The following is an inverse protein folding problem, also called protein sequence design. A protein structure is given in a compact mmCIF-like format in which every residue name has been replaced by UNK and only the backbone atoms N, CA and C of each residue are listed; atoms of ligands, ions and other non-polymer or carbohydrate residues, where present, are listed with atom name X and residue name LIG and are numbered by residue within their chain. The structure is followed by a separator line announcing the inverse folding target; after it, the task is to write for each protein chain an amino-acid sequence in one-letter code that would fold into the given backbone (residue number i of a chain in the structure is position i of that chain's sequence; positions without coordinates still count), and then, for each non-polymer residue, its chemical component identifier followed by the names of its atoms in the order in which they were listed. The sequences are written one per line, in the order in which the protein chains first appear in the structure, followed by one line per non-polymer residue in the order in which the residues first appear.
data_IF_187745861691
#
_entry.id   IF_187745861691
#
_cell.length_a   1.000
_cell.length_b   1.000
_cell.length_c   1.000
_cell.angle_alpha   90.00
_cell.angle_beta   90.00
_cell.angle_gamma   90.00
#
_symmetry.space_group_name_H-M   'P 1'
#
loop_
_entity.id
_entity.type
_entity.pdbx_description
1 polymer ?
#
# COMPACT_ATOMS: atom_id res chain seq x y z
N UNK A 1 2.84 53.73 34.95
CA UNK A 1 2.38 52.59 34.98
C UNK A 1 1.26 52.68 34.08
N UNK A 2 -0.20 52.98 34.03
CA UNK A 2 -1.22 53.05 33.52
C UNK A 2 -1.23 52.78 32.00
N UNK A 3 0.20 54.11 31.44
CA UNK A 3 0.61 54.28 29.80
C UNK A 3 1.42 52.93 29.66
N UNK A 4 1.92 51.85 30.24
CA UNK A 4 2.43 51.01 29.64
C UNK A 4 1.98 49.70 29.89
N UNK A 5 0.82 49.28 30.95
CA UNK A 5 0.65 48.20 30.91
C UNK A 5 -0.76 48.12 29.85
N UNK A 6 -1.42 48.94 29.81
CA UNK A 6 -3.06 49.49 28.93
C UNK A 6 -3.91 49.05 30.00
N UNK A 7 -4.72 47.91 29.09
CA UNK A 7 -5.82 46.96 29.63
C UNK A 7 -5.69 46.55 30.76
N UNK A 8 -4.23 46.11 30.83
CA UNK A 8 -3.86 44.70 32.22
C UNK A 8 -3.77 45.93 33.74
N UNK A 9 -3.26 46.62 33.18
CA UNK A 9 -3.39 48.08 34.51
C UNK A 9 -4.90 47.83 35.43
N UNK A 10 -5.03 47.60 36.64
CA UNK A 10 -6.20 47.57 37.44
C UNK A 10 -6.12 48.31 38.45
N UNK A 11 -5.40 49.47 38.71
CA UNK A 11 -5.21 50.46 39.48
C UNK A 11 -3.75 50.47 40.46
N UNK A 12 -3.94 51.74 41.54
CA UNK A 12 -3.14 51.10 42.74
C UNK A 12 -3.48 51.23 44.06
N UNK A 13 -2.99 51.27 45.32
CA UNK A 13 -3.02 51.44 46.64
C UNK A 13 -2.18 52.20 47.19
N UNK A 14 -1.82 53.21 47.85
CA UNK A 14 -1.42 54.38 48.07
C UNK A 14 -0.82 53.65 49.46
N UNK A 15 0.05 53.74 50.07
CA UNK A 15 0.73 53.32 51.63
C UNK A 15 1.59 54.08 52.02
N UNK A 16 1.70 54.92 53.70
CA UNK A 16 2.27 55.48 53.85
C UNK A 16 3.61 54.72 54.68
N UNK A 17 4.41 54.02 54.14
CA UNK A 17 5.18 52.97 54.95
C UNK A 17 5.85 53.47 55.99
N UNK A 18 6.47 54.64 56.15
CA UNK A 18 7.00 55.55 57.02
C UNK A 18 6.29 55.67 58.52
N UNK A 19 4.90 55.90 58.13
CA UNK A 19 4.15 56.60 59.00
C UNK A 19 3.10 55.06 59.44
N UNK A 20 2.95 53.96 58.95
CA UNK A 20 2.81 52.68 59.02
C UNK A 20 4.01 52.07 59.98
N UNK A 21 5.05 51.97 59.79
CA UNK A 21 6.31 51.56 60.79
C UNK A 21 6.04 52.12 61.82
N UNK A 22 6.32 53.51 62.60
CA UNK A 22 5.92 54.04 63.33
C UNK A 22 4.74 53.93 63.97
N UNK A 23 3.59 53.53 63.76
CA UNK A 23 2.63 52.94 64.18
C UNK A 23 2.61 51.24 65.05
N UNK A 24 3.47 50.56 64.10
CA UNK A 24 3.43 48.94 64.19
C UNK A 24 4.69 49.49 65.21
N UNK A 25 5.87 49.73 65.23
CA UNK A 25 7.48 49.41 65.87
C UNK A 25 6.83 49.28 67.33
N UNK A 26 7.23 47.88 67.92
CA UNK A 26 7.05 47.90 69.33
C UNK A 26 8.29 48.35 70.22
N UNK A 27 9.34 48.66 69.68
CA UNK A 27 11.06 48.41 70.07
C UNK A 27 11.73 49.18 69.26
N UNK A 28 11.87 50.21 69.13
CA UNK A 28 13.03 50.95 68.65
C UNK A 28 14.14 51.28 69.24
N UNK A 29 15.12 51.79 68.86
CA UNK A 29 16.74 51.58 69.67
C UNK A 29 16.65 52.87 70.24
N UNK A 30 16.54 53.50 71.18
CA UNK A 30 16.47 54.81 71.69
C UNK A 30 18.37 55.39 70.94
N UNK A 31 17.61 57.38 71.00
CA UNK A 31 18.67 57.80 70.61
C UNK A 31 18.89 57.99 69.29
N UNK A 32 17.61 57.05 67.90
CA UNK A 32 17.71 57.04 66.84
C UNK A 32 17.34 57.61 65.88
N UNK A 33 17.03 58.23 64.95
CA UNK A 33 16.70 59.31 64.12
C UNK A 33 15.37 58.50 63.77
N UNK A 34 14.50 56.85 63.81
CA UNK A 34 13.68 56.75 63.66
C UNK A 34 12.67 57.05 65.19
N UNK A 35 13.49 56.53 66.02
CA UNK A 35 13.02 56.73 67.66
C UNK A 35 12.56 58.14 67.45
N UNK A 36 13.21 59.02 67.53
CA UNK A 36 12.99 60.61 67.91
C UNK A 36 11.84 60.63 66.74
N UNK A 37 11.65 60.47 65.46
CA UNK A 37 10.62 60.70 64.61
C UNK A 37 9.77 60.47 64.94
N UNK A 38 9.33 58.94 65.72
CA UNK A 38 8.41 58.19 66.00
C UNK A 38 7.68 59.21 67.12
N UNK A 39 8.46 59.61 67.93
CA UNK A 39 7.83 60.44 69.27
C UNK A 39 7.43 61.71 68.87
N UNK A 40 8.23 62.30 67.86
CA UNK A 40 7.38 63.36 67.44
C UNK A 40 6.25 63.10 66.54
N UNK A 41 5.78 62.28 65.56
CA UNK A 41 4.38 61.71 65.55
C UNK A 41 3.76 61.26 66.31
N UNK A 42 3.90 60.44 67.44
CA UNK A 42 3.04 60.15 69.03
C UNK A 42 2.81 61.13 69.53
N UNK A 43 3.15 62.21 69.70
CA UNK A 43 2.96 63.42 70.71
C UNK A 43 1.58 64.35 70.09
N UNK A 44 1.42 64.43 68.79
CA UNK A 44 -0.22 64.44 68.43
C UNK A 44 -1.03 63.69 67.75
N UNK A 45 -0.67 62.36 67.49
CA UNK A 45 -1.48 60.89 67.13
C UNK A 45 -1.28 60.03 68.11
N UNK A 46 -2.21 59.28 67.84
CA UNK A 46 -2.33 58.01 68.85
C UNK A 46 -1.89 56.46 67.45
N UNK A 47 -0.56 55.96 68.13
CA UNK A 47 -0.27 54.69 67.26
C UNK A 47 -1.65 54.05 66.51
N UNK A 48 -2.13 54.21 66.46
CA UNK A 48 -3.49 53.18 66.43
C UNK A 48 -4.07 54.38 64.65
N UNK A 49 -4.39 56.03 65.17
CA UNK A 49 -4.22 56.35 64.14
C UNK A 49 -3.12 56.77 63.43
N UNK A 50 -2.28 56.76 63.77
CA UNK A 50 -0.71 56.98 62.55
C UNK A 50 -1.23 55.28 61.68
N UNK A 51 -1.62 54.46 61.98
CA UNK A 51 -2.35 53.37 61.36
C UNK A 51 -3.08 53.23 60.60
N UNK A 52 -4.08 54.21 60.84
CA UNK A 52 -5.42 54.48 60.16
C UNK A 52 -5.02 55.18 59.01
N UNK A 53 -4.12 56.08 59.44
CA UNK A 53 -3.84 57.44 58.72
C UNK A 53 -3.20 57.34 57.33
N UNK A 54 -1.91 56.31 57.67
CA UNK A 54 -0.94 55.21 56.74
C UNK A 54 -1.62 54.91 55.58
N UNK A 55 -3.01 54.43 55.68
CA UNK A 55 -3.96 53.05 54.77
C UNK A 55 -3.46 51.65 54.70
N UNK A 56 -2.85 51.43 56.01
CA UNK A 56 -1.68 50.40 56.21
C UNK A 56 -3.51 49.16 56.49
N UNK A 57 -4.07 49.71 57.35
CA UNK A 57 -5.05 48.76 57.41
C UNK A 57 -6.45 47.84 56.21
N UNK A 58 -6.24 49.33 55.26
CA UNK A 58 -6.89 48.51 54.02
C UNK A 58 -5.69 48.00 53.21
N UNK A 59 -4.77 48.47 52.99
CA UNK A 59 -3.98 47.62 52.58
C UNK A 59 -4.10 46.13 52.35
N UNK A 60 -3.88 45.92 53.91
CA UNK A 60 -4.08 44.77 54.56
C UNK A 60 -5.43 43.81 54.25
N UNK A 61 -6.50 44.64 54.56
CA UNK A 61 -7.55 43.71 53.91
C UNK A 61 -7.60 44.08 52.47
N UNK A 62 -7.68 44.90 51.64
CA UNK A 62 -7.47 44.93 50.22
C UNK A 62 -6.81 43.40 49.74
N UNK A 63 -5.54 42.92 51.17
CA UNK A 63 -4.93 41.78 50.31
C UNK A 63 -5.12 40.30 50.54
N UNK A 64 -6.01 40.45 51.98
CA UNK A 64 -6.91 39.71 52.35
C UNK A 64 -8.05 38.83 51.34
N UNK A 65 -8.64 40.20 51.45
CA UNK A 65 -10.13 40.18 51.23
C UNK A 65 -10.57 40.91 49.46
N UNK A 66 -9.39 40.78 48.96
CA UNK A 66 -9.73 41.50 47.39
C UNK A 66 -8.44 40.77 46.45
N UNK A 67 -7.27 40.68 47.07
CA UNK A 67 -6.23 40.14 46.12
C UNK A 67 -6.39 38.96 46.59
N UNK A 68 -6.24 38.04 47.25
CA UNK A 68 -6.17 36.84 47.80
C UNK A 68 -7.66 36.24 48.13
N UNK A 69 -8.36 36.91 47.96
CA UNK A 69 -9.91 35.91 47.86
C UNK A 69 -10.32 35.83 46.22
N UNK A 70 -10.37 34.85 46.21
CA UNK A 70 -10.87 34.06 44.72
C UNK A 70 -10.09 34.02 44.03
N UNK A 71 -8.26 33.99 44.36
CA UNK A 71 -6.97 33.68 43.80
C UNK A 71 -6.71 31.93 43.23
N UNK A 72 -7.48 30.99 44.34
CA UNK A 72 -7.71 29.86 43.58
C UNK A 72 -8.51 29.43 42.11
N UNK A 73 -9.60 30.06 42.55
CA UNK A 73 -10.68 29.72 41.53
C UNK A 73 -10.06 31.07 40.26
N UNK A 74 -9.25 31.92 40.39
CA UNK A 74 -8.37 32.42 38.85
C UNK A 74 -7.57 31.50 38.83
N UNK A 75 -7.10 30.87 39.37
CA UNK A 75 -6.09 29.94 38.61
C UNK A 75 -6.37 28.78 37.79
N UNK A 76 -7.58 28.46 38.84
CA UNK A 76 -8.27 27.41 38.08
C UNK A 76 -8.94 27.82 36.74
N UNK A 77 -9.43 28.84 36.51
CA UNK A 77 -10.39 29.39 35.42
C UNK A 77 -9.23 29.64 34.78
N UNK A 78 -8.36 30.19 34.98
CA UNK A 78 -7.05 30.44 34.14
C UNK A 78 -6.26 29.10 33.13
N UNK A 79 -6.18 28.10 33.88
CA UNK A 79 -5.56 26.65 33.92
C UNK A 79 -6.54 26.02 33.14
N UNK A 80 -8.42 26.16 33.04
CA UNK A 80 -8.94 25.46 32.16
C UNK A 80 -9.18 26.21 31.06
N UNK A 81 -8.92 27.52 30.99
CA UNK A 81 -8.71 28.42 29.77
C UNK A 81 -7.66 27.81 28.67
N UNK A 82 -6.65 27.90 29.31
CA UNK A 82 -5.22 27.27 28.82
C UNK A 82 -5.85 25.53 28.33
N UNK A 83 -6.37 24.86 28.78
CA UNK A 83 -6.64 23.73 28.57
C UNK A 83 -7.70 23.90 27.55
N UNK A 84 -8.42 24.38 27.32
CA UNK A 84 -9.26 24.66 26.47
C UNK A 84 -8.72 25.34 25.13
N UNK A 85 -7.97 26.05 25.13
CA UNK A 85 -7.28 26.94 23.93
C UNK A 85 -6.31 25.19 23.50
N UNK A 86 -5.81 24.48 24.27
CA UNK A 86 -4.46 23.32 23.35
C UNK A 86 -5.71 22.50 22.94
N UNK A 87 -7.14 21.93 23.35
CA UNK A 87 -7.70 21.31 22.58
C UNK A 87 -8.36 21.84 21.67
N UNK A 88 -8.65 22.76 21.58
CA UNK A 88 -9.07 23.86 20.69
C UNK A 88 -7.87 23.85 18.78
N UNK A 89 -6.86 23.80 19.51
CA UNK A 89 -5.60 23.87 18.75
C UNK A 89 -5.62 22.62 18.22
N UNK A 90 -5.59 21.61 19.06
CA UNK A 90 -5.02 20.31 18.58
C UNK A 90 -6.67 19.69 17.61
N UNK A 91 -7.51 20.03 18.17
CA UNK A 91 -8.94 19.56 17.10
C UNK A 91 -8.29 20.37 15.74
N UNK A 92 -8.68 21.70 15.23
CA UNK A 92 -7.62 22.13 14.18
C UNK A 92 -7.12 21.64 13.65
N UNK A 93 -5.92 21.22 14.39
CA UNK A 93 -4.73 20.72 14.00
C UNK A 93 -5.32 18.91 13.31
N UNK A 94 -6.15 18.30 13.69
CA UNK A 94 -6.44 16.85 13.11
C UNK A 94 -7.40 17.50 12.13
N UNK A 95 -7.85 18.50 12.10
CA UNK A 95 -8.87 18.88 11.04
C UNK A 95 -8.06 19.34 9.43
N UNK A 96 -7.01 20.06 9.93
CA UNK A 96 -5.74 20.33 8.83
C UNK A 96 -5.34 19.17 8.37
N UNK A 97 -4.98 18.45 9.20
CA UNK A 97 -4.59 16.75 8.98
C UNK A 97 -4.90 15.89 7.97
N UNK A 98 -6.48 15.93 8.10
CA UNK A 98 -7.52 15.31 7.50
C UNK A 98 -7.78 15.96 6.30
N UNK A 99 -7.66 16.92 6.19
CA UNK A 99 -8.29 17.51 4.61
C UNK A 99 -6.91 18.20 4.02
N UNK A 100 -6.12 18.21 4.21
CA UNK A 100 -4.67 19.03 3.55
C UNK A 100 -3.62 18.07 3.40
N UNK A 101 -4.23 16.48 3.57
CA UNK A 101 -3.04 15.05 3.84
C UNK A 101 -3.75 14.24 3.54
N UNK A 102 -4.47 14.06 4.96
CA UNK A 102 -5.06 12.48 4.38
C UNK A 102 -6.31 12.05 3.20
N UNK A 103 -6.72 13.28 3.10
CA UNK A 103 -7.95 13.13 1.93
C UNK A 103 -7.53 12.91 0.74
N UNK A 104 -6.16 13.49 0.56
CA UNK A 104 -5.10 13.75 -1.06
C UNK A 104 -4.27 12.27 -0.52
N UNK A 105 -3.63 11.52 0.19
CA UNK A 105 -3.52 10.50 0.59
C UNK A 105 -4.27 9.50 0.05
N UNK A 106 -5.59 9.43 0.39
CA UNK A 106 -6.58 8.19 -0.08
C UNK A 106 -6.78 8.40 -1.49
N UNK A 107 -6.82 9.09 -2.00
CA UNK A 107 -7.08 10.13 -3.35
C UNK A 107 -5.42 9.28 -4.18
N UNK A 108 -4.54 9.62 -3.41
CA UNK A 108 -3.30 9.38 -4.42
C UNK A 108 -3.21 7.61 -4.45
N UNK A 109 -3.61 7.21 -3.02
CA UNK A 109 -3.51 5.15 -2.71
C UNK A 109 -4.65 4.49 -3.81
N UNK A 110 -6.03 5.02 -4.09
CA UNK A 110 -6.50 4.45 -5.23
C UNK A 110 -6.32 4.87 -6.28
N UNK A 111 -5.42 5.99 -6.60
CA UNK A 111 -4.52 6.48 -7.98
C UNK A 111 -3.84 4.98 -8.13
N UNK A 112 -2.39 4.55 -7.41
CA UNK A 112 -1.78 3.69 -7.22
C UNK A 112 -2.06 2.30 -7.07
N UNK A 113 -3.25 2.13 -6.17
CA UNK A 113 -4.18 0.90 -6.33
C UNK A 113 -4.67 0.44 -7.48
N UNK A 114 -5.18 1.21 -8.19
CA UNK A 114 -6.03 1.18 -9.92
C UNK A 114 -4.90 1.01 -10.39
N UNK A 115 -3.62 1.75 -10.98
CA UNK A 115 -1.97 1.30 -11.94
C UNK A 115 -1.78 0.01 -11.42
N UNK A 116 -1.78 -0.07 -9.96
CA UNK A 116 -0.82 -1.80 -9.50
C UNK A 116 -2.19 -2.79 -10.42
N UNK A 117 -3.13 -2.68 -10.16
CA UNK A 117 -4.41 -3.68 -10.88
C UNK A 117 -4.09 -3.61 -12.09
N UNK A 118 -4.40 -2.69 -12.65
CA UNK A 118 -4.01 -2.39 -14.40
C UNK A 118 -2.47 -2.75 -14.90
N UNK A 119 -1.65 -2.89 -14.05
CA UNK A 119 -0.46 -3.35 -14.36
C UNK A 119 -0.71 -4.96 -14.05
N UNK A 120 -1.30 -5.18 -13.15
CA UNK A 120 -1.74 -6.75 -13.09
C UNK A 120 -2.19 -7.68 -14.28
N UNK A 121 -3.18 -6.98 -14.59
CA UNK A 121 -4.65 -7.46 -15.57
C UNK A 121 -3.73 -7.43 -16.82
N UNK A 122 -2.52 -6.13 -16.89
CA UNK A 122 -1.65 -6.20 -18.42
C UNK A 122 -0.92 -7.12 -18.48
N UNK A 123 -0.36 -7.73 -17.47
CA UNK A 123 0.98 -8.39 -17.68
C UNK A 123 0.05 -10.30 -17.51
N UNK A 124 -0.83 -10.43 -17.37
CA UNK A 124 -1.89 -11.30 -17.56
C UNK A 124 -2.55 -11.99 -18.66
N UNK A 125 -2.97 -11.06 -19.15
CA UNK A 125 -3.39 -10.92 -21.04
C UNK A 125 -1.78 -11.47 -21.50
N UNK A 126 -0.66 -10.49 -21.24
CA UNK A 126 0.33 -10.67 -22.15
C UNK A 126 1.05 -12.20 -21.96
N UNK A 127 1.12 -12.47 -20.36
CA UNK A 127 1.64 -14.01 -20.07
C UNK A 127 0.81 -15.23 -20.80
N UNK A 128 -0.37 -14.60 -21.29
CA UNK A 128 -1.55 -15.61 -21.63
C UNK A 128 -1.12 -15.80 -23.52
N UNK A 129 -0.80 -14.48 -23.89
CA UNK A 129 -0.81 -14.50 -25.12
C UNK A 129 0.64 -15.36 -25.77
N UNK A 130 1.43 -15.03 -24.71
CA UNK A 130 2.86 -14.73 -25.26
C UNK A 130 2.88 -17.03 -24.74
N UNK A 131 2.02 -17.44 -23.86
CA UNK A 131 1.94 -18.93 -23.63
C UNK A 131 1.34 -19.56 -25.07
N UNK A 132 0.44 -19.13 -25.18
CA UNK A 132 -0.51 -19.02 -26.41
C UNK A 132 0.36 -18.95 -27.94
N UNK A 133 1.14 -18.00 -27.81
CA UNK A 133 2.03 -17.74 -29.70
C UNK A 133 3.49 -18.79 -29.37
N UNK A 134 3.54 -18.62 -27.83
CA UNK A 134 5.04 -19.58 -28.29
C UNK A 134 4.76 -21.17 -28.52
N UNK A 135 3.47 -21.58 -27.48
CA UNK A 135 3.07 -22.98 -28.55
C UNK A 135 2.75 -23.09 -29.87
N UNK A 136 2.09 -22.37 -30.23
CA UNK A 136 1.85 -22.47 -32.03
C UNK A 136 3.23 -22.12 -32.60
N UNK A 137 3.93 -21.24 -32.52
CA UNK A 137 5.66 -21.35 -32.90
C UNK A 137 6.00 -22.28 -32.93
N UNK A 138 6.13 -22.85 -31.98
CA UNK A 138 6.75 -24.10 -31.57
C UNK A 138 6.27 -24.95 -32.74
N UNK A 139 5.10 -25.50 -32.61
CA UNK A 139 4.33 -26.57 -33.10
C UNK A 139 5.10 -26.56 -34.89
N UNK A 140 4.55 -24.96 -35.45
CA UNK A 140 4.78 -24.67 -36.87
C UNK A 140 6.34 -24.88 -36.77
N UNK A 141 7.58 -25.02 -36.05
CA UNK A 141 8.89 -25.08 -36.01
C UNK A 141 9.17 -26.52 -36.34
N UNK A 142 8.32 -26.94 -35.37
CA UNK A 142 8.03 -28.75 -35.82
C UNK A 142 7.72 -29.36 -37.10
N UNK A 143 6.63 -28.60 -37.68
CA UNK A 143 6.06 -29.03 -38.75
C UNK A 143 7.00 -28.65 -40.06
N UNK A 144 7.84 -27.26 -39.76
CA UNK A 144 8.73 -27.35 -41.22
C UNK A 144 9.80 -27.91 -40.84
N UNK A 145 10.36 -28.48 -39.76
CA UNK A 145 11.30 -29.45 -39.69
C UNK A 145 11.07 -30.61 -39.71
N UNK A 146 9.80 -31.36 -39.68
CA UNK A 146 9.45 -32.92 -40.16
C UNK A 146 9.50 -33.04 -41.46
N UNK A 147 8.64 -31.55 -42.26
CA UNK A 147 8.81 -31.76 -43.68
C UNK A 147 9.79 -31.46 -44.24
N UNK A 148 10.76 -30.83 -43.92
CA UNK A 148 11.94 -30.64 -44.65
C UNK A 148 12.87 -32.24 -44.62
N UNK A 149 13.07 -33.00 -43.27
CA UNK A 149 13.67 -33.95 -43.14
C UNK A 149 12.90 -35.28 -43.96
N UNK A 150 11.52 -35.26 -43.92
CA UNK A 150 10.44 -36.56 -44.68
C UNK A 150 11.43 -35.66 -46.23
N UNK A 151 11.28 -34.97 -46.78
CA UNK A 151 11.43 -34.27 -48.39
C UNK A 151 13.56 -35.27 -48.79
N UNK A 152 14.28 -34.53 -47.43
CA UNK A 152 15.38 -35.23 -47.67
C UNK A 152 15.25 -36.72 -48.13
N UNK A 153 14.92 -37.67 -47.36
CA UNK A 153 14.51 -38.85 -47.55
C UNK A 153 13.61 -38.89 -48.62
N UNK A 154 12.76 -38.83 -48.95
CA UNK A 154 11.79 -39.10 -50.39
C UNK A 154 12.68 -38.76 -51.23
N UNK A 155 13.66 -37.63 -51.98
CA UNK A 155 14.42 -37.11 -52.67
C UNK A 155 15.42 -38.42 -53.05
N UNK A 156 15.66 -39.12 -52.22
CA UNK A 156 16.69 -40.58 -52.13
C UNK A 156 15.88 -41.50 -52.84
N UNK A 157 14.20 -41.67 -53.35
CA UNK A 157 13.96 -42.19 -54.04
C UNK A 157 13.30 -43.35 -53.16
N UNK A 158 13.51 -43.92 -52.01
CA UNK A 158 13.05 -44.15 -50.85
C UNK A 158 11.85 -45.26 -51.08
N UNK A 159 11.38 -46.64 -50.82
CA UNK A 159 10.46 -47.02 -50.69
C UNK A 159 9.40 -46.56 -50.21
N UNK A 160 8.21 -47.03 -50.75
CA UNK A 160 7.05 -46.61 -49.92
C UNK A 160 6.41 -46.81 -48.49
N UNK A 161 6.74 -48.42 -48.40
CA UNK A 161 6.70 -48.64 -46.53
C UNK A 161 8.05 -48.35 -45.74
N UNK A 162 9.38 -47.85 -46.04
CA UNK A 162 10.61 -47.17 -45.91
C UNK A 162 10.16 -45.89 -45.27
N UNK A 163 9.52 -45.04 -46.37
CA UNK A 163 8.29 -43.41 -46.17
C UNK A 163 8.09 -43.67 -45.21
N UNK A 164 7.42 -44.56 -44.82
CA UNK A 164 6.19 -44.70 -43.43
C UNK A 164 6.51 -45.20 -42.73
N UNK A 165 7.37 -46.03 -42.05
CA UNK A 165 8.75 -46.34 -41.22
C UNK A 165 9.38 -44.92 -40.90
N UNK A 166 9.79 -44.34 -41.42
CA UNK A 166 10.58 -43.27 -41.39
C UNK A 166 9.46 -41.87 -40.76
N UNK A 167 8.88 -41.72 -41.48
CA UNK A 167 7.82 -40.81 -41.31
C UNK A 167 7.68 -41.10 -39.43
N UNK A 168 6.83 -41.95 -39.54
CA UNK A 168 6.15 -42.85 -37.95
C UNK A 168 7.14 -42.32 -36.97
N UNK A 169 8.97 -42.65 -37.51
CA UNK A 169 9.66 -42.33 -36.29
C UNK A 169 9.76 -40.95 -35.76
N UNK A 170 10.19 -40.72 -37.27
CA UNK A 170 10.46 -39.07 -36.67
C UNK A 170 9.01 -38.34 -36.57
N UNK A 171 7.95 -38.47 -36.69
CA UNK A 171 7.08 -37.67 -36.03
C UNK A 171 6.88 -38.11 -34.33
N UNK A 172 7.10 -39.18 -34.19
CA UNK A 172 7.19 -39.32 -32.79
C UNK A 172 8.45 -39.04 -32.22
N UNK A 173 9.59 -39.08 -32.76
CA UNK A 173 10.59 -38.16 -32.00
C UNK A 173 10.27 -36.97 -31.93
N UNK A 174 9.83 -36.19 -32.51
CA UNK A 174 9.99 -34.90 -32.78
C UNK A 174 8.45 -34.70 -32.39
N UNK A 175 7.53 -35.25 -31.56
CA UNK A 175 6.34 -34.92 -30.56
C UNK A 175 7.52 -34.66 -29.25
N UNK A 176 7.99 -35.87 -29.28
CA UNK A 176 9.38 -35.43 -27.92
C UNK A 176 9.77 -34.44 -27.49
N UNK A 177 10.63 -33.86 -28.76
CA UNK A 177 10.74 -32.62 -28.38
C UNK A 177 10.06 -31.45 -28.26
N UNK A 178 9.01 -31.42 -29.49
CA UNK A 178 8.18 -30.03 -29.66
C UNK A 178 7.52 -30.47 -27.86
N UNK A 179 7.56 -31.09 -27.15
CA UNK A 179 6.81 -30.87 -25.56
C UNK A 179 7.89 -30.54 -24.81
N UNK A 180 9.26 -30.88 -25.08
CA UNK A 180 10.25 -30.42 -24.20
C UNK A 180 10.28 -28.51 -24.73
N UNK A 181 10.69 -28.17 -25.76
CA UNK A 181 10.68 -26.81 -26.43
C UNK A 181 9.65 -25.82 -26.08
N UNK A 182 8.53 -26.25 -26.13
CA UNK A 182 6.71 -25.97 -25.59
C UNK A 182 7.25 -25.45 -24.12
N UNK A 183 7.98 -26.65 -23.44
CA UNK A 183 7.75 -26.87 -21.79
C UNK A 183 9.07 -25.72 -21.08
N UNK A 184 9.64 -25.59 -22.41
CA UNK A 184 11.27 -24.64 -21.41
C UNK A 184 10.15 -22.76 -22.09
N UNK A 185 9.25 -22.84 -23.38
CA UNK A 185 9.28 -21.55 -23.27
C UNK A 185 7.77 -20.96 -22.38
N UNK A 186 7.48 -21.85 -21.59
CA UNK A 186 6.42 -21.86 -20.56
C UNK A 186 7.24 -21.22 -19.45
N UNK A 187 8.10 -21.75 -19.36
CA UNK A 187 9.21 -21.48 -18.19
C UNK A 187 9.58 -19.93 -18.16
N UNK A 188 10.31 -20.05 -19.19
CA UNK A 188 10.94 -18.52 -19.51
C UNK A 188 9.64 -17.47 -19.41
N UNK A 189 8.14 -17.66 -20.00
CA UNK A 189 7.44 -16.74 -19.56
C UNK A 189 6.96 -16.47 -18.36
N UNK A 190 6.92 -17.60 -17.89
CA UNK A 190 6.07 -17.82 -16.33
C UNK A 190 7.38 -16.81 -15.26
N UNK A 191 9.21 -16.96 -15.75
CA UNK A 191 9.71 -15.97 -14.68
C UNK A 191 9.56 -14.70 -15.24
N UNK A 192 9.07 -14.25 -16.55
CA UNK A 192 9.24 -12.86 -17.07
C UNK A 192 7.71 -12.61 -16.16
N UNK A 193 6.84 -13.17 -16.04
CA UNK A 193 5.51 -12.76 -15.63
C UNK A 193 5.17 -12.58 -14.13
N UNK A 194 6.36 -13.72 -13.35
CA UNK A 194 6.01 -13.25 -12.00
C UNK A 194 7.05 -12.12 -11.51
N UNK A 195 7.95 -11.77 -12.57
CA UNK A 195 9.09 -10.52 -12.26
C UNK A 195 8.01 -8.78 -12.22
N UNK A 196 7.08 -9.38 -13.09
CA UNK A 196 6.01 -8.05 -13.80
C UNK A 196 5.12 -8.41 -12.44
N UNK A 197 4.60 -9.38 -11.93
CA UNK A 197 3.58 -9.39 -10.80
C UNK A 197 4.37 -8.52 -9.86
N UNK A 198 5.59 -9.09 -9.18
CA UNK A 198 6.51 -8.43 -8.07
C UNK A 198 6.91 -7.08 -8.18
N UNK A 199 6.79 -6.01 -9.17
CA UNK A 199 7.45 -4.98 -9.49
C UNK A 199 6.20 -4.67 -9.41
N UNK A 200 5.29 -5.04 -9.60
CA UNK A 200 3.81 -3.93 -9.77
C UNK A 200 3.43 -4.12 -8.34
N UNK A 201 3.34 -5.71 -7.35
CA UNK A 201 2.84 -4.95 -6.18
C UNK A 201 4.19 -4.59 -5.51
N UNK A 202 5.35 -4.38 -5.21
CA UNK A 202 6.60 -3.74 -4.50
C UNK A 202 6.49 -2.33 -4.79
N UNK A 203 6.39 -2.21 -6.02
CA UNK A 203 5.76 -0.37 -6.52
C UNK A 203 4.56 0.07 -5.83
N UNK A 204 3.60 -0.29 -5.38
CA UNK A 204 2.38 -0.16 -4.67
C UNK A 204 2.93 0.05 -3.18
N UNK A 205 3.73 -0.92 -2.47
CA UNK A 205 4.00 -0.95 -1.00
C UNK A 205 4.85 0.33 -0.85
N UNK A 206 6.42 0.78 -1.81
CA UNK A 206 6.73 1.51 -1.62
C UNK A 206 6.34 2.84 -1.57
N UNK A 207 5.22 2.98 -2.75
CA UNK A 207 4.25 4.39 -2.66
C UNK A 207 3.54 4.60 -1.41
N UNK A 208 2.87 3.49 -0.58
CA UNK A 208 2.57 3.65 0.30
C UNK A 208 3.34 4.00 1.62
N UNK A 209 4.50 3.23 1.62
CA UNK A 209 5.76 3.53 2.96
C UNK A 209 6.08 4.83 2.58
N UNK A 210 6.05 5.14 1.73
CA UNK A 210 7.07 6.98 1.34
C UNK A 210 5.44 7.63 1.87
N UNK A 211 4.29 7.97 1.49
CA UNK A 211 3.48 8.82 2.52
C UNK A 211 3.14 8.15 3.40
N UNK A 212 3.69 7.23 3.98
CA UNK A 212 3.04 7.21 5.42
C UNK A 212 4.29 7.56 6.13
N UNK A 213 5.57 7.59 5.69
CA UNK A 213 6.76 8.41 6.32
C UNK A 213 6.96 9.83 6.80
N UNK A 214 5.91 10.37 5.08
CA UNK A 214 5.46 11.76 5.11
C UNK A 214 4.89 12.27 6.76
N UNK A 215 3.70 11.64 6.19
CA UNK A 215 2.62 11.82 7.08
C UNK A 215 3.11 11.79 8.96
N UNK A 216 3.91 10.99 9.35
CA UNK A 216 4.80 10.68 10.53
C UNK A 216 5.39 11.70 10.59
N UNK A 217 5.87 12.06 9.86
CA UNK A 217 7.21 13.80 10.07
C UNK A 217 6.24 14.97 10.39
N UNK A 218 5.47 14.90 9.44
CA UNK A 218 3.45 16.27 9.81
C UNK A 218 3.31 16.07 11.13
N UNK A 219 3.18 14.58 11.90
CA UNK A 219 2.24 14.41 12.86
C UNK A 219 3.17 14.79 14.38
N UNK A 220 4.28 15.00 14.23
CA UNK A 220 5.72 14.74 14.92
C UNK A 220 6.01 16.91 15.33
N UNK A 221 5.88 17.37 14.03
CA UNK A 221 6.08 18.70 13.42
C UNK A 221 4.60 19.52 14.63
N UNK A 222 3.46 18.98 14.19
CA UNK A 222 2.27 19.50 14.89
C UNK A 222 1.93 18.83 16.28
N UNK A 223 3.09 17.97 17.05
CA UNK A 223 2.89 17.96 18.28
C UNK A 223 2.17 16.72 18.53
N UNK A 224 1.68 15.87 17.84
CA UNK A 224 0.72 14.60 17.77
C UNK A 224 1.45 13.44 17.74
N UNK A 225 1.82 12.46 17.93
CA UNK A 225 2.01 10.86 17.43
C UNK A 225 0.94 10.16 17.02
N UNK A 226 1.31 9.96 15.55
CA UNK A 226 0.30 8.96 15.15
C UNK A 226 1.05 7.25 15.03
N UNK A 227 0.67 6.83 15.71
CA UNK A 227 1.22 5.31 15.61
C UNK A 227 0.58 4.56 14.51
N UNK A 228 0.45 4.37 13.46
CA UNK A 228 -0.52 3.57 13.05
C UNK A 228 -0.04 2.09 12.15
N UNK A 229 -0.53 1.24 12.81
CA UNK A 229 0.25 -0.05 12.37
C UNK A 229 -0.78 -0.52 10.57
N UNK A 230 0.08 -0.17 10.15
CA UNK A 230 -0.59 -0.12 8.05
C UNK A 230 0.21 -1.86 7.88
N UNK A 231 -0.93 -3.00 7.81
CA UNK A 231 -0.58 -4.21 7.23
C UNK A 231 -0.90 -3.71 5.90
N UNK A 232 -0.13 -4.06 4.83
CA UNK A 232 -0.19 -4.20 3.66
C UNK A 232 -0.02 -6.40 3.34
N UNK A 233 -1.24 -7.07 4.05
CA UNK A 233 -0.80 -8.72 3.84
C UNK A 233 -1.48 -8.85 1.98
N UNK A 234 -0.40 -8.93 1.67
CA UNK A 234 -0.97 -8.97 0.09
C UNK A 234 -1.77 -10.03 0.20
N UNK A 235 -1.64 -11.28 1.32
CA UNK A 235 -2.26 -12.45 1.55
C UNK A 235 -1.63 -13.92 0.60
N UNK A 236 -0.69 -13.32 -0.12
CA UNK A 236 -0.23 -14.26 -0.90
C UNK A 236 1.33 -13.40 -1.23
N UNK A 237 2.44 -14.26 -0.78
CA UNK A 237 3.66 -14.02 -1.14
C UNK A 237 3.69 -14.10 -2.23
N UNK A 238 4.62 -12.92 -2.93
CA UNK A 238 4.89 -13.19 -4.71
C UNK A 238 5.50 -14.25 -5.20
N UNK A 239 6.34 -15.31 -4.09
CA UNK A 239 6.46 -16.80 -3.91
C UNK A 239 5.41 -17.71 -4.27
N UNK A 240 4.42 -17.81 -3.48
CA UNK A 240 3.36 -18.26 -3.14
C UNK A 240 2.15 -18.63 -4.78
N UNK A 241 2.22 -17.16 -5.34
CA UNK A 241 1.18 -16.51 -6.47
C UNK A 241 2.09 -17.44 -7.62
N UNK A 242 3.46 -16.97 -7.69
CA UNK A 242 4.15 -17.77 -9.02
C UNK A 242 4.31 -19.14 -8.82
N UNK A 243 4.54 -19.52 -7.50
CA UNK A 243 4.33 -21.48 -6.91
C UNK A 243 3.14 -22.12 -7.09
N UNK A 244 2.17 -20.90 -7.34
CA UNK A 244 0.44 -21.61 -7.77
C UNK A 244 0.45 -22.17 -9.49
N UNK A 245 0.97 -20.49 -10.03
CA UNK A 245 0.19 -20.35 -11.16
C UNK A 245 1.73 -21.49 -12.42
N UNK A 246 3.24 -21.80 -11.44
CA UNK A 246 3.99 -22.63 -12.25
C UNK A 246 3.18 -24.02 -11.96
N UNK A 247 2.36 -24.49 -10.98
CA UNK A 247 1.79 -26.27 -11.13
C UNK A 247 0.43 -25.83 -12.11
N UNK A 248 -0.11 -24.45 -12.66
CA UNK A 248 -1.29 -24.83 -13.36
C UNK A 248 0.02 -24.64 -15.36
N UNK A 249 0.80 -24.04 -15.16
CA UNK A 249 1.80 -24.08 -16.06
C UNK A 249 2.23 -25.52 -16.60
N UNK A 250 2.46 -26.08 -15.58
CA UNK A 250 3.41 -27.63 -15.85
C UNK A 250 2.28 -28.43 -16.17
N UNK A 251 0.84 -28.20 -15.58
CA UNK A 251 -0.59 -29.22 -15.78
C UNK A 251 -0.86 -28.72 -17.45
N UNK A 252 -0.41 -27.76 -18.35
CA UNK A 252 -0.57 -28.04 -19.05
C UNK A 252 0.30 -28.95 -20.36
N UNK A 253 1.22 -28.68 -19.77
CA UNK A 253 2.73 -29.98 -20.35
C UNK A 253 2.27 -31.02 -19.99
N UNK A 254 1.95 -31.71 -19.10
CA UNK A 254 1.71 -33.31 -18.56
C UNK A 254 1.05 -33.67 -19.36
N UNK A 255 0.79 -35.17 -19.12
CA UNK A 255 2.07 -36.10 -20.06
C UNK A 255 1.07 -35.92 -21.66
N UNK A 256 1.64 -35.09 -22.54
CA UNK A 256 1.17 -34.25 -23.90
C UNK A 256 1.51 -35.61 -24.69
N UNK A 257 2.69 -36.38 -24.30
CA UNK A 257 3.44 -37.44 -25.15
C UNK A 257 2.44 -38.66 -25.67
N UNK A 258 1.68 -39.57 -24.40
CA UNK A 258 1.02 -40.36 -24.69
C UNK A 258 -0.61 -40.18 -25.54
N UNK A 259 -1.22 -38.92 -25.43
CA UNK A 259 -2.21 -38.68 -25.96
C UNK A 259 -1.58 -38.14 -27.40
N UNK A 260 -0.45 -37.87 -27.58
CA UNK A 260 0.14 -37.08 -28.85
C UNK A 260 0.70 -38.28 -29.54
N UNK A 261 0.95 -39.35 -29.37
CA UNK A 261 1.27 -40.50 -29.70
C UNK A 261 0.28 -41.40 -30.31
N UNK A 262 -1.38 -41.21 -29.21
CA UNK A 262 -1.96 -41.57 -30.26
C UNK A 262 -2.77 -40.27 -31.20
N UNK A 263 -2.64 -39.37 -31.25
CA UNK A 263 -2.67 -38.39 -32.34
C UNK A 263 -1.67 -39.16 -33.59
N UNK A 264 -0.34 -38.98 -33.09
CA UNK A 264 0.39 -39.80 -34.28
C UNK A 264 -0.24 -40.89 -34.79
N UNK A 265 -0.77 -41.67 -34.06
CA UNK A 265 -1.71 -42.66 -34.22
C UNK A 265 -2.60 -42.91 -35.20
N UNK A 266 -3.18 -41.50 -35.31
CA UNK A 266 -4.37 -40.94 -36.16
C UNK A 266 -3.86 -40.30 -37.59
N UNK A 267 -2.32 -39.61 -37.29
CA UNK A 267 -1.75 -39.40 -38.46
C UNK A 267 -1.22 -40.66 -39.05
N UNK A 268 -0.73 -42.22 -38.17
CA UNK A 268 -0.59 -43.13 -39.05
C UNK A 268 -1.56 -43.69 -39.94
N UNK A 269 -2.78 -43.14 -40.03
CA UNK A 269 -3.51 -43.18 -40.94
C UNK A 269 -2.99 -42.99 -42.85
N UNK A 270 -1.96 -42.97 -43.02
CA UNK A 270 -1.39 -43.63 -44.19
C UNK A 270 -2.49 -44.08 -45.46
N UNK A 271 -3.60 -43.72 -45.73
CA UNK A 271 -4.75 -44.06 -46.04
C UNK A 271 -4.11 -43.57 -47.88
N UNK A 272 -3.27 -44.01 -48.47
CA UNK A 272 -2.56 -43.55 -49.53
C UNK A 272 -1.32 -44.17 -50.38
N UNK A 273 -1.19 -45.25 -50.05
CA UNK A 273 -0.11 -45.45 -50.58
C UNK A 273 -0.77 -47.22 -51.03
N UNK A 274 -1.77 -46.98 -51.64
CA UNK A 274 -1.95 -48.48 -52.53
C UNK A 274 -1.35 -49.19 -53.03
N UNK A 275 -0.64 -50.35 -52.81
CA UNK A 275 0.64 -50.97 -53.03
C UNK A 275 -0.03 -51.32 -54.78
N UNK A 276 -0.69 -51.20 -55.42
CA UNK A 276 -0.96 -51.93 -56.82
C UNK A 276 -1.01 -51.01 -57.85
N UNK A 277 -0.91 -49.31 -57.57
CA UNK A 277 -0.67 -48.80 -59.20
C UNK A 277 1.07 -48.03 -59.53
N UNK A 278 1.91 -48.87 -58.82
CA UNK A 278 3.33 -48.10 -58.98
C UNK A 278 3.99 -48.65 -59.52
N UNK A 279 4.08 -49.43 -60.24
CA UNK A 279 4.94 -50.63 -61.05
C UNK A 279 5.33 -49.43 -62.93
N UNK A 280 4.22 -48.79 -62.67
CA UNK A 280 4.76 -48.23 -64.22
C UNK A 280 4.93 -46.62 -64.22
N UNK A 281 5.27 -46.05 -63.26
CA UNK A 281 5.48 -44.67 -63.64
C UNK A 281 6.94 -44.27 -62.77
N UNK A 282 7.13 -42.62 -63.81
CA UNK A 282 8.60 -42.21 -63.41
C UNK A 282 8.81 -42.08 -61.92
N UNK A 283 9.80 -42.13 -61.64
CA UNK A 283 10.64 -41.88 -59.68
C UNK A 283 10.00 -40.80 -59.85
N UNK A 284 9.93 -39.56 -60.41
CA UNK A 284 9.24 -38.07 -59.79
C UNK A 284 8.06 -38.32 -59.10
N UNK A 285 7.07 -38.68 -60.78
CA UNK A 285 5.74 -38.91 -59.94
C UNK A 285 5.43 -39.75 -58.50
N UNK A 286 6.42 -40.77 -58.29
CA UNK A 286 6.70 -41.80 -56.82
C UNK A 286 7.09 -40.53 -55.68
N UNK A 287 8.08 -39.53 -55.87
CA UNK A 287 8.61 -38.57 -54.72
C UNK A 287 7.04 -37.76 -54.82
N UNK A 288 6.85 -37.27 -55.65
CA UNK A 288 5.65 -36.23 -55.25
C UNK A 288 4.56 -36.26 -55.02
N UNK A 289 3.96 -37.58 -54.80
CA UNK A 289 2.69 -38.26 -54.24
C UNK A 289 3.49 -38.80 -52.79
N UNK A 290 4.58 -39.17 -52.43
CA UNK A 290 5.01 -39.33 -51.08
C UNK A 290 5.44 -37.75 -50.62
N UNK A 291 5.45 -36.54 -51.03
CA UNK A 291 5.83 -35.52 -50.54
C UNK A 291 4.07 -35.01 -50.06
N UNK A 292 3.20 -35.12 -51.05
CA UNK A 292 1.76 -34.93 -50.92
C UNK A 292 1.31 -35.77 -49.52
N UNK A 293 1.41 -36.97 -49.54
CA UNK A 293 0.57 -37.64 -48.31
C UNK A 293 1.69 -37.34 -46.80
N UNK A 294 2.88 -37.15 -47.17
CA UNK A 294 3.14 -36.57 -45.60
C UNK A 294 3.21 -35.36 -45.27
N UNK A 295 2.65 -34.32 -46.22
CA UNK A 295 1.82 -33.23 -46.01
C UNK A 295 0.92 -32.83 -45.31
N UNK A 296 -0.04 -33.78 -46.29
CA UNK A 296 -1.59 -34.38 -45.74
C UNK A 296 -1.65 -34.68 -43.70
N UNK A 297 -0.79 -35.94 -43.91
CA UNK A 297 -0.83 -36.96 -42.38
C UNK A 297 -0.01 -35.89 -41.53
N UNK A 298 0.99 -34.83 -41.98
CA UNK A 298 2.09 -34.01 -41.00
C UNK A 298 0.64 -32.83 -40.68
N UNK A 299 0.29 -32.10 -41.76
CA UNK A 299 -1.07 -31.28 -41.20
C UNK A 299 -2.01 -31.49 -40.39
N UNK A 300 -2.84 -32.89 -40.85
CA UNK A 300 -3.53 -33.45 -39.13
C UNK A 300 -2.95 -33.72 -38.14
N UNK A 301 -1.80 -34.11 -37.82
CA UNK A 301 -1.12 -34.18 -36.88
C UNK A 301 -0.95 -33.10 -36.05
N UNK A 302 -0.15 -32.02 -36.67
CA UNK A 302 -0.10 -30.80 -36.29
C UNK A 302 -1.23 -29.75 -35.90
N UNK A 303 -2.59 -30.22 -36.62
CA UNK A 303 -3.96 -29.40 -36.08
C UNK A 303 -4.53 -30.24 -35.01
N UNK A 304 -4.57 -31.07 -34.85
CA UNK A 304 -4.80 -32.04 -33.75
C UNK A 304 -4.40 -31.63 -32.16
N UNK A 305 -2.39 -31.36 -32.46
CA UNK A 305 -1.58 -31.06 -31.56
C UNK A 305 -1.74 -29.44 -30.76
N UNK A 306 -2.26 -29.11 -32.20
CA UNK A 306 -2.51 -27.64 -31.98
C UNK A 306 -4.04 -27.17 -31.18
N UNK A 307 -5.35 -28.05 -31.55
CA UNK A 307 -6.49 -28.11 -31.20
C UNK A 307 -6.47 -28.00 -29.65
N UNK A 308 -5.46 -29.12 -29.29
CA UNK A 308 -5.64 -30.23 -28.26
C UNK A 308 -4.66 -29.31 -26.95
N UNK A 309 -3.80 -28.07 -27.70
CA UNK A 309 -2.66 -27.36 -26.80
C UNK A 309 -3.99 -26.21 -26.85
N UNK A 310 -4.72 -25.22 -27.44
CA UNK A 310 -5.50 -24.42 -27.44
C UNK A 310 -6.41 -24.84 -25.95
N UNK A 311 -7.29 -25.92 -26.50
CA UNK A 311 -8.26 -26.57 -25.22
C UNK A 311 -7.52 -26.43 -24.31
N UNK A 312 -6.67 -26.75 -23.74
CA UNK A 312 -5.81 -27.18 -22.95
C UNK A 312 -5.42 -25.31 -21.94
N UNK A 313 -4.99 -24.68 -23.11
CA UNK A 313 -4.56 -23.27 -22.61
C UNK A 313 -6.07 -22.81 -22.23
N UNK A 314 -7.05 -22.59 -22.74
CA UNK A 314 -8.37 -22.17 -22.57
C UNK A 314 -8.64 -22.14 -21.12
N UNK A 315 -9.26 -23.91 -20.96
CA UNK A 315 -9.48 -24.26 -19.65
C UNK A 315 -8.53 -23.18 -18.41
N UNK A 316 -6.74 -22.90 -19.07
CA UNK A 316 -6.45 -22.76 -17.57
C UNK A 316 -6.20 -20.87 -17.58
N UNK A 317 -6.78 -20.83 -18.30
CA UNK A 317 -6.63 -19.49 -18.48
C UNK A 317 -7.27 -18.91 -17.59
N UNK A 318 -9.19 -19.44 -17.36
CA UNK A 318 -9.70 -18.79 -16.18
C UNK A 318 -8.96 -18.68 -14.67
N UNK A 319 -8.28 -20.25 -14.96
CA UNK A 319 -7.72 -19.99 -13.31
C UNK A 319 -6.62 -19.56 -13.17
N UNK A 320 -5.79 -18.95 -14.31
CA UNK A 320 -4.92 -18.23 -13.97
C UNK A 320 -5.35 -16.67 -13.32
N UNK A 321 -6.50 -16.09 -14.49
CA UNK A 321 -7.11 -14.44 -14.14
C UNK A 321 -7.74 -15.09 -12.79
N UNK A 322 -8.47 -15.96 -12.22
CA UNK A 322 -9.15 -15.71 -11.01
C UNK A 322 -8.20 -15.89 -9.67
N UNK A 323 -6.88 -16.75 -10.28
CA UNK A 323 -5.89 -16.22 -8.86
C UNK A 323 -5.39 -14.91 -9.28
N UNK A 324 -4.70 -14.24 -10.42
CA UNK A 324 -5.36 -12.34 -10.01
C UNK A 324 -6.10 -11.94 -9.76
N UNK A 325 -7.25 -12.05 -9.56
CA UNK A 325 -8.18 -11.38 -9.20
C UNK A 325 -8.67 -11.80 -7.91
N UNK A 326 -7.76 -12.50 -7.30
CA UNK A 326 -7.81 -13.28 -5.68
C UNK A 326 -6.30 -11.97 -5.30
N UNK A 327 -5.45 -11.96 -5.93
CA UNK A 327 -4.44 -10.95 -5.54
C UNK A 327 -4.74 -9.76 -5.43
N UNK A 328 -5.54 -9.17 -6.23
CA UNK A 328 -6.17 -7.93 -6.53
C UNK A 328 -6.79 -7.54 -5.21
N UNK A 329 -7.88 -8.44 -4.82
CA UNK A 329 -9.10 -8.60 -3.97
C UNK A 329 -7.76 -8.16 -2.66
N UNK A 330 -6.83 -8.55 -2.45
CA UNK A 330 -6.08 -8.69 -1.36
C UNK A 330 -5.30 -7.12 -1.36
N UNK A 331 -5.03 -6.37 -2.44
CA UNK A 331 -4.55 -5.49 -2.17
C UNK A 331 -5.36 -4.33 -2.20
N UNK A 332 -5.40 -3.79 -0.49
CA UNK A 332 -6.06 -3.01 0.05
C UNK A 332 -5.89 -2.41 0.46
N UNK A 333 -4.65 -0.74 0.38
CA UNK A 333 -4.22 0.03 0.87
C UNK A 333 -5.25 1.41 1.16
N UNK A 334 -6.20 1.26 0.59
CA UNK A 334 -6.71 2.75 0.84
C UNK A 334 -7.74 2.34 1.81
N UNK A 335 -8.22 1.20 2.67
CA UNK A 335 -9.08 0.83 3.44
C UNK A 335 -8.22 1.24 4.81
N UNK A 336 -6.38 1.18 5.07
CA UNK A 336 -6.15 1.57 6.00
C UNK A 336 -6.29 2.98 5.93
N UNK A 337 -6.17 3.42 4.94
CA UNK A 337 -5.85 5.34 4.94
C UNK A 337 -7.40 5.80 5.52
N UNK A 338 -8.27 5.10 5.15
CA UNK A 338 -9.68 5.20 5.62
C UNK A 338 -10.18 5.25 6.54
N UNK A 339 -9.37 3.73 7.57
CA UNK A 339 -9.21 3.47 8.93
C UNK A 339 -8.78 4.40 9.88
N UNK A 340 -7.41 4.90 9.19
CA UNK A 340 -6.66 6.26 10.11
C UNK A 340 -7.59 7.66 9.63
N UNK A 341 -8.29 7.71 8.94
CA UNK A 341 -9.08 8.54 8.83
C UNK A 341 -10.47 8.70 10.16
N UNK A 342 -10.71 7.94 10.03
CA UNK A 342 -12.02 7.21 11.11
C UNK A 342 -11.29 7.45 12.25
N UNK A 343 -10.62 7.55 12.64
CA UNK A 343 -9.61 7.41 14.13
C UNK A 343 -9.22 8.44 14.48
N UNK A 344 -9.15 9.44 13.21
CA UNK A 344 -8.81 11.05 13.97
C UNK A 344 -9.87 11.95 14.01
N UNK A 345 -11.07 11.20 13.33
CA UNK A 345 -12.49 11.81 13.38
C UNK A 345 -13.25 11.73 15.28
N UNK A 346 -12.99 10.55 15.18
CA UNK A 346 -12.97 10.22 16.47
C UNK A 346 -12.78 11.18 17.65
N UNK A 347 -10.99 10.76 17.44
CA UNK A 347 -9.94 11.75 18.30
C UNK A 347 -10.90 12.48 18.83
N UNK A 348 -11.02 13.41 17.46
CA UNK A 348 -11.39 14.85 17.44
C UNK A 348 -13.29 15.20 17.98
N UNK A 349 -13.84 13.95 17.95
CA UNK A 349 -15.31 14.51 18.82
C UNK A 349 -14.64 14.25 20.07
N UNK A 350 -13.71 13.19 20.40
CA UNK A 350 -13.59 12.63 22.04
C UNK A 350 -13.08 13.76 22.69
N UNK A 351 -12.06 15.08 21.90
CA UNK A 351 -11.76 16.24 22.07
C UNK A 351 -12.92 17.68 22.24
N UNK A 352 -13.60 17.13 21.65
CA UNK A 352 -15.01 18.03 22.18
C UNK A 352 -15.41 17.88 23.11
N UNK A 353 -15.64 16.49 23.64
CA UNK A 353 -16.28 16.15 24.81
C UNK A 353 -15.54 16.11 26.14
N UNK A 354 -14.38 16.45 25.94
CA UNK A 354 -13.64 16.81 26.79
C UNK A 354 -13.28 17.75 27.09
N UNK A 355 -13.25 19.60 26.01
CA UNK A 355 -13.87 20.69 26.14
C UNK A 355 -15.28 21.43 26.85
N UNK A 356 -16.16 20.34 26.51
CA UNK A 356 -17.11 20.50 26.96
C UNK A 356 -17.16 20.40 28.78
N UNK A 357 -16.30 19.31 29.16
CA UNK A 357 -16.49 18.87 30.25
C UNK A 357 -15.45 19.80 31.31
N UNK A 358 -14.41 20.40 30.42
CA UNK A 358 -13.98 21.34 31.47
C UNK A 358 -14.45 22.57 31.34
N UNK A 359 -15.49 23.02 30.52
CA UNK A 359 -16.36 24.22 30.93
C UNK A 359 -17.49 23.99 31.50
N UNK A 360 -17.92 22.73 31.86
CA UNK A 360 -18.72 22.40 32.61
C UNK A 360 -18.43 22.88 33.99
N UNK A 361 -17.09 21.92 34.72
CA UNK A 361 -16.51 21.92 35.91
C UNK A 361 -16.00 23.08 36.11
N UNK A 362 -15.47 24.01 35.11
CA UNK A 362 -15.59 25.74 35.33
C UNK A 362 -15.71 26.51 36.02
N UNK A 363 -17.75 25.74 35.91
CA UNK A 363 -18.14 26.90 36.37
C UNK A 363 -19.13 26.54 37.64
N UNK A 364 -18.54 25.02 38.12
CA UNK A 364 -18.73 24.72 39.66
C UNK A 364 -17.57 25.45 40.54
#
# INVERSE_FOLDING_TARGET
MKNILGEHYKGYKAVSVQVAFYGLSQALIPETDFYEKKQKFLKDFKAEELLYQSHFKPLAEFITETLLENSRKKIIESNCNKALKMVEQLQKAIEITIEKRIDPMIKEAQEHQQEARYNLDRSTEKFILNLTNSAFYEIDQFKSNLREKMYAHINKNIEDEECKEIFKNELIQGIETLHEDIKWRFRECEKRFDGEIKGAIKQLEYRIKDSLAMLERISIDRGFNLNFDFNIDNGIDGFALGASIVGLVLLLITPIVGEFVLIAGVGLAFVGIGKAVWGFFDSDYKKSQQKKEVDKNLDKACEKIAEKVKSRLESRKKDIREKIEKLKANLRPVDNYKRMKRQLKEAHEKLGYISHNIKTRSMQ
#
